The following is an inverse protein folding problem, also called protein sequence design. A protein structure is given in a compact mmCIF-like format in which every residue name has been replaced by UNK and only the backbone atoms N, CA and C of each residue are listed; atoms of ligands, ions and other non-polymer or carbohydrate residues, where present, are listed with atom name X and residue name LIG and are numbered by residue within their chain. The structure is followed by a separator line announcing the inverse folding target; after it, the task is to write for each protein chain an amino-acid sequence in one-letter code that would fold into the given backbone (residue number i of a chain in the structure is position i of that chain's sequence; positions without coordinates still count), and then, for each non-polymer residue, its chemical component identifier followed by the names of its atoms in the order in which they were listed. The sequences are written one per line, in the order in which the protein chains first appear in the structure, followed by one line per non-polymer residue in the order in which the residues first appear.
data_IF_550986570681
#
_entry.id   IF_550986570681
#
_cell.length_a   1.000
_cell.length_b   1.000
_cell.length_c   1.000
_cell.angle_alpha   90.00
_cell.angle_beta   90.00
_cell.angle_gamma   90.00
#
_symmetry.space_group_name_H-M   'P 1'
#
loop_
_entity.id
_entity.type
_entity.pdbx_description
1 polymer ?
#
# COMPACT_ATOMS: atom_id res chain seq x y z
N UNK A 1 -2.23 -15.50 -64.92
CA UNK A 1 -3.41 -14.00 -64.73
C UNK A 1 -4.31 -14.46 -64.24
N UNK A 2 -4.14 -14.24 -62.46
CA UNK A 2 -5.26 -14.65 -62.07
C UNK A 2 -5.05 -13.75 -60.98
N UNK A 3 -6.36 -12.19 -60.95
CA UNK A 3 -6.07 -11.45 -59.83
C UNK A 3 -6.55 -11.98 -58.66
N UNK A 4 -6.36 -12.26 -57.65
CA UNK A 4 -6.26 -12.78 -56.11
C UNK A 4 -6.84 -11.28 -55.62
N UNK A 5 -8.27 -11.07 -55.59
CA UNK A 5 -8.87 -10.17 -54.68
C UNK A 5 -8.02 -10.28 -53.34
N UNK A 6 -7.75 -9.40 -52.66
CA UNK A 6 -7.42 -9.06 -51.12
C UNK A 6 -8.40 -9.10 -50.68
N UNK A 7 -8.75 -9.83 -49.79
CA UNK A 7 -10.44 -9.45 -48.57
C UNK A 7 -9.55 -8.54 -47.41
N UNK A 8 -10.46 -7.68 -47.62
CA UNK A 8 -9.82 -6.09 -46.83
C UNK A 8 -10.24 -6.57 -45.11
N UNK A 9 -10.92 -7.91 -44.52
CA UNK A 9 -11.20 -8.49 -43.13
C UNK A 9 -10.21 -9.13 -42.83
N UNK A 10 -9.01 -9.26 -43.25
CA UNK A 10 -7.60 -10.16 -42.87
C UNK A 10 -6.92 -9.55 -41.84
N UNK A 11 -7.59 -9.41 -40.72
CA UNK A 11 -6.64 -9.47 -39.54
C UNK A 11 -5.09 -8.32 -39.41
N UNK A 12 -5.38 -7.26 -39.34
CA UNK A 12 -4.23 -6.43 -39.21
C UNK A 12 -3.24 -7.13 -37.85
N UNK A 13 -2.29 -7.86 -38.43
CA UNK A 13 -1.60 -8.12 -37.14
C UNK A 13 -0.69 -7.46 -36.60
N UNK A 14 -0.66 -6.28 -35.10
CA UNK A 14 0.55 -5.56 -35.37
C UNK A 14 1.62 -6.38 -34.89
N UNK A 15 2.95 -6.26 -35.37
CA UNK A 15 3.75 -6.34 -34.63
C UNK A 15 5.03 -5.83 -33.89
N UNK A 16 4.47 -6.58 -32.30
CA UNK A 16 4.95 -5.64 -31.25
C UNK A 16 6.18 -6.56 -30.70
N UNK A 17 7.46 -5.98 -31.35
CA UNK A 17 8.09 -6.95 -30.35
C UNK A 17 8.55 -8.28 -29.66
N UNK A 18 8.44 -9.59 -30.40
CA UNK A 18 9.05 -10.63 -29.46
C UNK A 18 10.46 -10.90 -29.34
N UNK A 19 10.69 -10.34 -27.65
CA UNK A 19 11.92 -11.29 -27.44
C UNK A 19 11.36 -12.26 -26.07
N UNK A 20 10.32 -12.46 -26.37
CA UNK A 20 10.50 -13.73 -25.02
C UNK A 20 9.91 -14.83 -26.30
N UNK A 21 11.01 -15.86 -25.72
CA UNK A 21 10.69 -17.26 -26.05
C UNK A 21 9.72 -17.92 -27.10
N UNK A 22 8.97 -18.15 -28.08
CA UNK A 22 8.33 -17.86 -29.29
C UNK A 22 7.06 -19.42 -28.24
N UNK A 23 6.10 -18.87 -27.80
CA UNK A 23 4.94 -19.92 -27.31
C UNK A 23 4.59 -19.79 -25.71
N UNK A 24 5.75 -18.67 -25.15
CA UNK A 24 5.84 -18.56 -23.50
C UNK A 24 4.28 -17.46 -23.40
N UNK A 25 3.11 -17.61 -23.15
CA UNK A 25 1.93 -16.38 -23.20
C UNK A 25 2.32 -15.92 -21.37
N UNK A 26 2.53 -14.77 -20.92
CA UNK A 26 2.05 -14.46 -20.06
C UNK A 26 0.59 -15.37 -18.81
N UNK A 27 0.39 -15.50 -17.98
CA UNK A 27 -0.17 -16.16 -17.13
C UNK A 27 -1.12 -15.54 -16.99
N UNK A 28 -2.19 -15.43 -17.60
CA UNK A 28 -3.44 -14.97 -17.54
C UNK A 28 -4.02 -15.29 -16.08
N UNK A 29 -5.15 -14.81 -15.62
CA UNK A 29 -6.19 -14.67 -14.59
C UNK A 29 -6.98 -15.93 -14.95
N UNK A 30 -7.21 -17.26 -14.26
CA UNK A 30 -7.04 -18.25 -14.53
C UNK A 30 -6.70 -19.37 -15.27
N UNK A 31 -5.49 -19.43 -15.38
CA UNK A 31 -4.61 -20.36 -15.79
C UNK A 31 -4.21 -21.18 -14.60
N UNK A 32 -4.21 -21.03 -13.29
CA UNK A 32 -4.04 -21.57 -11.74
C UNK A 32 -5.36 -22.50 -11.53
N UNK A 33 -5.25 -23.45 -10.98
CA UNK A 33 -6.43 -24.41 -10.54
C UNK A 33 -6.94 -23.65 -9.18
N UNK A 34 -6.10 -22.81 -8.28
CA UNK A 34 -6.53 -21.99 -7.52
C UNK A 34 -7.61 -21.13 -7.55
N UNK A 35 -8.42 -20.58 -6.79
CA UNK A 35 -9.38 -19.59 -6.72
C UNK A 35 -8.68 -19.03 -5.42
N UNK A 36 -8.17 -17.22 -5.73
CA UNK A 36 -7.80 -16.67 -5.15
C UNK A 36 -9.26 -16.30 -4.11
N UNK A 37 -8.85 -16.69 -2.60
CA UNK A 37 -9.86 -16.06 -1.66
C UNK A 37 -9.63 -14.95 -1.51
N UNK A 38 -10.46 -13.91 -1.85
CA UNK A 38 -10.19 -12.58 -1.68
C UNK A 38 -10.14 -12.10 -0.14
N UNK A 39 -11.30 -12.66 1.08
CA UNK A 39 -11.38 -12.40 2.38
C UNK A 39 -9.54 -13.20 2.75
N UNK A 40 -8.75 -13.34 2.48
CA UNK A 40 -7.29 -14.10 2.47
C UNK A 40 -6.14 -13.33 2.26
N UNK A 41 -6.35 -12.33 1.14
CA UNK A 41 -5.83 -11.50 0.70
C UNK A 41 -5.51 -10.38 2.00
N UNK A 42 -4.34 -10.17 2.70
CA UNK A 42 -4.02 -9.21 2.83
C UNK A 42 -4.43 -7.69 3.06
N UNK A 43 -4.43 -7.10 1.30
CA UNK A 43 -4.24 -6.20 0.68
C UNK A 43 -6.19 -5.88 0.65
N UNK A 44 -6.73 -7.29 0.32
CA UNK A 44 -8.16 -6.86 -0.16
C UNK A 44 -8.54 -6.38 1.49
N UNK A 45 -8.20 -7.35 2.37
CA UNK A 45 -8.25 -6.32 3.99
C UNK A 45 -8.41 -5.36 4.24
N UNK A 46 -6.96 -5.19 4.43
CA UNK A 46 -6.75 -3.19 4.48
C UNK A 46 -7.87 -2.32 3.58
N UNK A 47 -8.02 -2.98 2.14
CA UNK A 47 -9.08 -1.94 1.41
C UNK A 47 -10.42 -2.18 1.95
N UNK A 48 -11.03 -3.24 2.11
CA UNK A 48 -12.32 -3.65 2.17
C UNK A 48 -12.70 -2.74 4.16
N UNK A 49 -11.33 -2.40 4.91
CA UNK A 49 -11.79 -1.67 6.25
C UNK A 49 -11.72 -0.61 6.16
N UNK A 50 -10.65 -0.14 4.85
CA UNK A 50 -10.57 1.51 4.34
C UNK A 50 -12.46 2.48 3.60
N UNK A 51 -12.60 1.06 3.14
CA UNK A 51 -14.17 1.19 2.22
C UNK A 51 -15.15 1.36 3.80
N UNK A 52 -14.95 0.34 4.55
CA UNK A 52 -16.29 0.47 5.48
C UNK A 52 -16.00 1.75 6.28
N UNK A 53 -14.85 2.43 6.96
CA UNK A 53 -14.72 3.46 7.51
C UNK A 53 -15.29 4.66 6.28
N UNK A 54 -15.33 4.56 5.10
CA UNK A 54 -15.84 5.93 4.20
C UNK A 54 -17.24 5.63 4.32
N UNK A 55 -17.70 4.73 4.30
CA UNK A 55 -19.38 3.96 4.85
C UNK A 55 -20.21 4.22 5.28
N UNK A 56 -19.50 4.89 6.74
CA UNK A 56 -19.62 5.50 7.67
C UNK A 56 -19.61 3.99 9.11
N UNK A 57 -18.82 2.88 9.00
CA UNK A 57 -18.40 2.21 9.87
C UNK A 57 -17.86 2.68 10.78
N UNK A 58 -18.27 2.70 12.40
CA UNK A 58 -17.19 2.50 12.86
C UNK A 58 -15.84 2.21 13.49
N UNK A 59 -15.05 3.14 13.65
CA UNK A 59 -13.25 2.04 13.63
C UNK A 59 -13.04 1.41 14.85
N UNK A 60 -14.33 1.38 15.49
CA UNK A 60 -14.12 0.02 16.64
C UNK A 60 -14.70 -1.43 16.74
N UNK A 61 -15.64 -1.19 15.29
CA UNK A 61 -16.36 -2.55 14.52
C UNK A 61 -15.33 -3.62 13.96
N UNK A 62 -14.51 -1.91 12.50
CA UNK A 62 -13.78 -2.73 11.61
C UNK A 62 -11.95 -3.16 12.42
N UNK A 63 -11.62 -2.33 13.44
CA UNK A 63 -10.18 -2.56 13.91
C UNK A 63 -10.90 -2.81 15.71
N UNK A 64 -11.28 -3.77 15.99
CA UNK A 64 -11.53 -4.24 17.42
C UNK A 64 -10.10 -3.91 18.32
N UNK A 65 -10.03 -3.24 19.13
CA UNK A 65 -8.92 -3.06 19.89
C UNK A 65 -8.51 -3.97 20.42
N UNK A 66 -7.34 -4.64 19.52
CA UNK A 66 -6.66 -5.92 20.23
C UNK A 66 -5.99 -5.18 21.38
N UNK A 67 -6.15 -6.49 22.15
CA UNK A 67 -5.96 -6.22 23.79
C UNK A 67 -4.82 -5.16 23.93
N UNK A 68 -4.64 -4.17 25.42
CA UNK A 68 -3.62 -3.04 25.40
C UNK A 68 -2.36 -3.91 24.53
N UNK A 69 -1.16 -4.46 23.72
CA UNK A 69 -0.48 -5.06 24.27
C UNK A 69 -0.15 -6.40 25.13
N UNK A 70 -1.13 -6.30 26.40
CA UNK A 70 -0.84 -7.03 27.70
C UNK A 70 -1.34 -8.87 27.12
N UNK A 71 0.15 -9.18 27.72
CA UNK A 71 0.00 -10.09 27.93
C UNK A 71 -0.85 -10.96 28.64
N UNK A 72 -2.28 -11.87 27.91
CA UNK A 72 -2.97 -12.35 29.18
C UNK A 72 -2.75 -13.03 30.58
N UNK A 73 -1.82 -13.51 30.44
CA UNK A 73 -0.69 -14.46 31.36
C UNK A 73 0.31 -13.53 32.48
N UNK A 74 0.37 -12.07 31.83
CA UNK A 74 1.12 -11.29 32.88
C UNK A 74 0.83 -11.09 33.94
N UNK A 75 1.75 -11.64 34.99
CA UNK A 75 1.61 -11.40 36.14
C UNK A 75 2.20 -9.90 36.45
N UNK A 76 1.36 -8.97 36.66
CA UNK A 76 1.60 -7.87 37.31
C UNK A 76 3.16 -7.74 38.14
N UNK A 77 4.01 -7.62 37.24
CA UNK A 77 5.65 -6.86 38.88
C UNK A 77 4.90 -5.31 39.85
N UNK A 78 5.02 -6.33 40.37
CA UNK A 78 4.87 -5.26 42.07
C UNK A 78 5.87 -3.95 41.65
N UNK A 79 7.30 -3.81 40.90
CA UNK A 79 7.94 -3.40 40.61
C UNK A 79 8.49 -3.18 39.46
N UNK A 80 7.58 -3.32 38.64
CA UNK A 80 7.94 -2.36 37.26
C UNK A 80 7.89 -0.60 37.34
N UNK A 81 9.06 -0.44 38.46
CA UNK A 81 9.55 0.70 38.67
C UNK A 81 11.20 0.70 37.65
N UNK A 82 11.45 0.96 36.77
CA UNK A 82 12.39 1.14 36.26
C UNK A 82 13.46 1.99 36.96
N UNK A 83 14.41 1.91 37.83
CA UNK A 83 15.45 2.73 38.43
C UNK A 83 15.44 4.11 38.41
N UNK A 84 15.40 4.72 39.29
CA UNK A 84 15.23 6.05 38.72
C UNK A 84 16.81 6.51 38.26
N UNK A 85 17.90 5.67 38.60
CA UNK A 85 19.20 6.10 37.87
C UNK A 85 19.05 5.74 36.10
N UNK A 86 18.12 4.72 36.03
CA UNK A 86 17.91 4.26 34.17
C UNK A 86 17.13 5.20 34.00
N UNK A 87 16.32 6.39 34.24
CA UNK A 87 15.26 7.47 34.09
C UNK A 87 16.40 8.43 33.90
N UNK A 88 16.21 8.77 32.08
CA UNK A 88 16.54 10.06 31.82
C UNK A 88 16.09 10.84 32.38
N UNK A 89 16.42 12.13 32.51
CA UNK A 89 16.19 13.24 33.03
C UNK A 89 15.08 13.84 32.02
N UNK A 90 13.89 14.19 31.65
CA UNK A 90 13.13 14.28 31.03
C UNK A 90 13.88 15.75 30.25
N UNK A 91 14.71 16.64 30.71
CA UNK A 91 15.40 17.65 30.14
C UNK A 91 16.33 17.40 29.42
N UNK A 92 16.88 16.52 29.35
CA UNK A 92 17.87 15.50 28.17
C UNK A 92 17.52 14.88 27.11
N UNK A 93 15.81 14.75 26.75
CA UNK A 93 15.75 14.75 25.78
C UNK A 93 16.51 15.59 24.25
N UNK A 94 17.54 15.34 23.56
CA UNK A 94 17.53 16.02 22.37
C UNK A 94 15.84 16.49 21.58
N UNK A 95 15.34 17.36 22.23
CA UNK A 95 14.48 18.71 21.51
C UNK A 95 14.71 19.27 20.39
N UNK A 96 16.20 18.75 20.06
CA UNK A 96 17.25 19.35 18.55
C UNK A 96 16.09 18.92 17.83
N UNK A 97 15.05 19.57 17.45
CA UNK A 97 15.58 21.14 16.38
C UNK A 97 14.78 22.18 17.27
N UNK A 98 14.49 22.09 18.36
CA UNK A 98 14.46 23.55 19.55
C UNK A 98 13.71 24.23 18.56
N UNK A 99 12.96 24.09 17.43
CA UNK A 99 12.50 25.23 17.06
C UNK A 99 11.37 24.29 16.28
N UNK A 100 10.19 24.78 15.98
CA UNK A 100 8.98 23.77 15.44
C UNK A 100 9.18 24.04 13.88
N UNK A 101 9.17 22.60 13.45
CA UNK A 101 9.58 22.65 11.99
C UNK A 101 8.37 23.95 11.25
N UNK A 102 9.24 25.13 10.84
CA UNK A 102 8.55 25.85 9.87
C UNK A 102 7.35 25.53 9.10
N UNK A 103 6.15 26.10 8.76
CA UNK A 103 5.41 25.60 8.17
C UNK A 103 5.88 26.95 6.62
N UNK A 104 5.80 25.23 5.99
CA UNK A 104 6.23 25.94 4.97
C UNK A 104 5.37 26.18 3.92
N UNK A 105 4.71 27.45 3.51
CA UNK A 105 4.01 27.67 2.73
C UNK A 105 3.99 27.36 1.35
N UNK A 106 3.43 26.05 1.06
CA UNK A 106 3.15 25.41 -0.19
C UNK A 106 2.33 26.47 -1.36
N UNK A 107 3.11 27.15 -1.96
CA UNK A 107 2.55 27.91 -2.68
C UNK A 107 1.41 27.31 -3.75
N UNK A 108 0.87 28.19 -4.81
CA UNK A 108 -0.94 27.62 -4.84
C UNK A 108 -0.25 27.01 -6.40
N UNK A 109 0.86 26.36 -6.39
CA UNK A 109 0.89 25.36 -7.34
C UNK A 109 1.34 23.57 -6.60
N UNK A 110 1.71 23.50 -5.57
CA UNK A 110 1.87 22.68 -4.81
C UNK A 110 3.49 21.73 -5.38
N UNK A 111 3.82 21.32 -4.25
CA UNK A 111 5.24 20.69 -4.39
C UNK A 111 5.38 18.99 -5.28
N UNK A 112 3.73 19.16 -5.73
CA UNK A 112 4.05 18.20 -6.51
C UNK A 112 3.38 17.95 -8.40
N UNK A 113 3.44 18.89 -8.71
CA UNK A 113 3.05 19.29 -10.01
C UNK A 113 4.74 18.89 -10.49
N UNK A 114 3.97 18.56 -11.40
CA UNK A 114 5.72 17.47 -12.83
C UNK A 114 5.74 19.29 -14.06
N UNK A 115 6.30 19.77 -13.88
CA UNK A 115 6.56 20.76 -14.90
C UNK A 115 6.74 20.95 -16.13
N UNK A 116 6.18 21.66 -16.94
CA UNK A 116 5.54 20.93 -18.12
C UNK A 116 7.41 20.07 -19.10
N UNK A 117 8.10 20.62 -18.19
CA UNK A 117 9.42 20.42 -19.11
C UNK A 117 9.55 18.77 -18.68
N UNK A 118 8.64 18.30 -18.00
CA UNK A 118 8.68 17.04 -17.42
C UNK A 118 7.69 15.89 -18.12
N UNK A 119 7.09 16.46 -19.21
CA UNK A 119 6.31 15.67 -20.04
C UNK A 119 6.75 15.44 -21.54
#
# INVERSE_FOLDING_TARGET
MSDASIDPNRASTNPATDVGVAGVQPLRDGDTSIEPDPALDPAQAEWDATTALDEGAEPGDVNPATATGADPAEIPADDSDIPLEDIHALATGTDSQGEDPGVVELGEEGQGDLAPEDL
#
